data_IF_564278055384
#
_entry.id   IF_564278055384
#
_cell.length_a   1.000
_cell.length_b   1.000
_cell.length_c   1.000
_cell.angle_alpha   90.00
_cell.angle_beta   90.00
_cell.angle_gamma   90.00
#
_symmetry.space_group_name_H-M   'P 1'
#
loop_
_entity.id
_entity.type
_entity.pdbx_description
1 polymer ?
#
# COMPACT_ATOMS: atom_id res chain seq x y z
N UNK A 1 -13.80 15.75 25.24
CA UNK A 1 -13.11 15.79 24.68
C UNK A 1 -13.49 14.70 24.00
N UNK A 2 -14.20 14.62 22.33
CA UNK A 2 -14.40 13.75 21.82
C UNK A 2 -13.17 12.62 21.53
N UNK A 3 -13.21 11.32 21.67
CA UNK A 3 -12.32 10.61 21.88
C UNK A 3 -12.32 9.95 19.84
N UNK A 4 -11.09 10.85 19.52
CA UNK A 4 -10.87 10.49 18.22
C UNK A 4 -10.40 9.03 18.33
N UNK A 5 -11.16 8.26 17.34
CA UNK A 5 -10.34 7.16 17.13
C UNK A 5 -9.23 7.32 16.43
N UNK A 6 -8.71 5.84 16.97
CA UNK A 6 -6.85 6.06 15.93
C UNK A 6 -7.12 4.58 15.07
N UNK A 7 -6.67 4.38 14.34
CA UNK A 7 -6.26 3.80 12.99
C UNK A 7 -4.98 3.74 12.78
N UNK A 8 -4.01 2.49 13.13
CA UNK A 8 -2.67 1.85 12.62
C UNK A 8 -2.82 1.11 11.63
N UNK A 9 -1.86 0.80 10.85
CA UNK A 9 -1.54 -0.10 9.53
C UNK A 9 -0.17 -0.16 9.34
N UNK A 10 -0.23 -1.29 9.49
CA UNK A 10 1.32 -1.69 8.95
C UNK A 10 1.29 -2.78 7.38
N UNK A 11 1.50 -1.85 6.59
CA UNK A 11 1.38 -2.11 4.65
C UNK A 11 2.97 -2.61 4.92
N UNK A 12 2.68 -3.77 4.36
CA UNK A 12 4.37 -4.38 4.04
C UNK A 12 4.31 -5.39 2.69
N UNK A 13 3.91 -5.41 1.68
CA UNK A 13 3.39 -5.10 0.67
C UNK A 13 3.62 -4.64 -0.34
N UNK A 14 4.51 -4.85 -1.40
CA UNK A 14 4.86 -3.55 -2.85
C UNK A 14 3.97 -3.77 -3.96
N UNK A 15 2.87 -5.05 -4.08
CA UNK A 15 2.28 -5.51 -5.13
C UNK A 15 1.56 -4.07 -5.64
N UNK A 16 0.36 -4.10 -7.03
CA UNK A 16 -0.70 -3.57 -7.28
C UNK A 16 -1.85 -4.12 -6.34
N UNK A 17 -2.11 -5.24 -6.11
CA UNK A 17 -3.26 -5.99 -5.80
C UNK A 17 -3.43 -5.41 -4.13
N UNK A 18 -1.98 -5.36 -3.30
CA UNK A 18 -1.28 -5.10 -1.64
C UNK A 18 -1.64 -4.08 -1.48
N UNK A 19 -1.54 -3.25 -2.74
CA UNK A 19 -1.28 -1.59 -2.28
C UNK A 19 -2.73 -1.04 -1.97
N UNK A 20 -3.83 -1.50 -2.60
CA UNK A 20 -5.12 -0.85 -2.57
C UNK A 20 -5.46 -0.91 -1.26
N UNK A 21 -5.46 -2.07 -0.40
CA UNK A 21 -6.07 -2.00 0.99
C UNK A 21 -5.56 -1.34 2.03
N UNK A 22 -4.19 -0.91 2.68
CA UNK A 22 -3.99 0.12 3.04
C UNK A 22 -4.19 1.69 2.75
N UNK A 23 -4.43 1.85 1.51
CA UNK A 23 -5.12 3.38 1.28
C UNK A 23 -6.43 3.25 1.80
N UNK A 24 -7.16 2.50 0.73
CA UNK A 24 -8.45 2.79 0.71
C UNK A 24 -8.98 2.94 2.82
N UNK A 25 -8.47 1.65 3.15
CA UNK A 25 -8.93 1.77 4.53
C UNK A 25 -8.30 2.71 5.21
N UNK A 26 -7.31 3.39 5.37
CA UNK A 26 -6.82 4.94 5.86
C UNK A 26 -7.69 5.88 4.86
N UNK A 27 -7.50 6.15 3.95
CA UNK A 27 -8.61 7.24 3.01
C UNK A 27 -9.99 7.27 3.49
N UNK A 28 -10.68 6.11 3.97
CA UNK A 28 -11.64 5.86 4.54
C UNK A 28 -11.80 6.06 6.02
N UNK A 29 -10.94 5.97 6.73
CA UNK A 29 -10.68 6.00 7.65
C UNK A 29 -10.58 7.46 8.84
N UNK A 30 -9.62 8.04 7.98
CA UNK A 30 -9.52 9.43 7.59
C UNK A 30 -10.73 10.46 7.65
N UNK A 31 -12.24 9.91 6.35
CA UNK A 31 -13.04 10.59 6.08
C UNK A 31 -13.75 10.56 7.15
N UNK A 32 -13.89 9.51 7.79
CA UNK A 32 -14.32 8.91 9.17
C UNK A 32 -14.10 9.98 10.14
N UNK A 33 -13.41 10.87 10.66
CA UNK A 33 -12.31 11.55 11.47
C UNK A 33 -11.81 10.65 12.45
N UNK A 34 -11.00 9.52 11.91
CA UNK A 34 -10.09 8.97 12.70
C UNK A 34 -8.89 9.32 12.51
N UNK A 35 -8.02 8.81 13.44
CA UNK A 35 -6.94 9.55 13.52
C UNK A 35 -6.16 8.93 12.83
N UNK A 36 -5.75 8.40 11.80
CA UNK A 36 -5.03 7.14 10.90
C UNK A 36 -2.80 7.61 10.56
N UNK A 37 -2.52 6.17 11.08
CA UNK A 37 -1.05 5.94 10.42
C UNK A 37 -0.96 4.78 9.99
N UNK A 38 0.09 5.20 8.80
CA UNK A 38 0.63 3.77 7.94
C UNK A 38 1.36 3.89 8.35
N UNK A 39 2.45 2.86 8.54
CA UNK A 39 3.61 2.04 8.92
C UNK A 39 3.90 1.25 7.48
N UNK A 40 4.52 1.80 6.87
CA UNK A 40 5.16 1.25 5.28
C UNK A 40 6.78 0.32 5.82
N UNK A 41 6.97 -0.99 5.46
CA UNK A 41 7.96 -1.58 5.67
C UNK A 41 8.32 -2.80 4.67
N UNK A 42 9.42 -3.45 4.71
CA UNK A 42 9.68 -4.36 3.56
C UNK A 42 9.67 -3.95 2.29
N UNK A 43 8.61 -4.69 1.81
CA UNK A 43 8.22 -4.29 0.00
C UNK A 43 6.91 -3.07 0.10
N UNK A 44 6.31 -2.87 1.47
CA UNK A 44 5.52 -1.72 0.94
C UNK A 44 6.02 -0.26 1.15
N UNK A 45 7.50 -0.46 1.02
CA UNK A 45 7.98 1.15 1.07
C UNK A 45 7.80 1.61 -0.48
N UNK A 46 8.02 0.32 -1.58
CA UNK A 46 7.60 0.58 -2.92
C UNK A 46 6.31 1.36 -2.86
N UNK A 47 5.59 1.17 -2.37
CA UNK A 47 4.12 2.49 -2.36
C UNK A 47 4.52 4.06 -1.66
N UNK A 48 5.45 4.04 -1.35
CA UNK A 48 5.75 5.46 -0.85
C UNK A 48 6.60 6.44 -1.84
N UNK A 49 7.18 5.36 -3.06
CA UNK A 49 7.84 5.53 -3.95
C UNK A 49 7.19 7.37 -4.93
N UNK A 50 8.34 7.83 -5.13
CA UNK A 50 7.39 8.71 -6.33
C UNK A 50 6.97 8.55 -7.79
N UNK A 51 7.61 7.65 -8.19
CA UNK A 51 6.94 6.71 -9.21
C UNK A 51 6.71 5.33 -9.03
N UNK A 52 5.58 5.03 -9.12
CA UNK A 52 5.01 3.62 -8.42
C UNK A 52 5.15 3.06 -10.14
N UNK A 53 5.53 1.61 -10.00
CA UNK A 53 5.76 0.80 -10.49
C UNK A 53 5.23 -0.11 -9.89
N UNK A 54 4.26 -0.65 -10.06
CA UNK A 54 3.36 -1.83 -9.22
C UNK A 54 2.99 -2.57 -10.37
N UNK A 55 3.37 -3.83 -9.66
CA UNK A 55 2.38 -4.85 -11.05
C UNK A 55 2.14 -6.16 -9.93
N UNK A 56 1.05 -6.87 -10.78
CA UNK A 56 0.57 -8.43 -9.83
C UNK A 56 1.14 -9.11 -10.55
N UNK A 57 1.92 -10.29 -9.60
CA UNK A 57 2.42 -11.10 -9.77
C UNK A 57 1.19 -12.21 -10.71
N UNK A 58 1.83 -12.89 -11.85
CA UNK A 58 0.88 -14.03 -12.55
C UNK A 58 0.77 -15.28 -11.75
N UNK A 59 1.98 -15.71 -11.19
CA UNK A 59 1.86 -16.36 -10.42
C UNK A 59 1.70 -16.92 -8.87
N UNK A 60 2.43 -15.81 -8.29
CA UNK A 60 2.17 -15.64 -6.37
C UNK A 60 1.07 -15.27 -5.99
N UNK A 61 -0.18 -15.49 -6.68
CA UNK A 61 -1.59 -15.71 -5.91
C UNK A 61 -2.51 -15.92 -6.57
N UNK A 62 -2.61 -17.42 -5.96
CA UNK A 62 -3.69 -18.58 -6.59
C UNK A 62 -5.14 -17.91 -6.78
N UNK A 63 -5.51 -17.25 -5.50
CA UNK A 63 -6.77 -16.60 -5.35
C UNK A 63 -6.84 -15.01 -6.44
N UNK A 64 -5.79 -14.65 -7.35
CA UNK A 64 -6.37 -13.63 -8.37
C UNK A 64 -7.24 -14.41 -9.24
N UNK A 65 -8.48 -13.71 -9.47
CA UNK A 65 -9.68 -14.31 -10.47
C UNK A 65 -8.96 -14.14 -11.76
N UNK A 66 -8.81 -15.05 -12.43
CA UNK A 66 -8.74 -15.33 -13.53
C UNK A 66 -9.89 -15.18 -14.49
N UNK A 67 -9.94 -14.89 -15.63
CA UNK A 67 -11.43 -14.77 -16.60
C UNK A 67 -11.23 -15.77 -17.45
N UNK A 68 -9.84 -17.05 -17.83
CA UNK A 68 -10.23 -18.20 -17.65
C UNK A 68 -8.95 -19.32 -17.15
N UNK A 69 -9.18 -20.42 -16.72
CA UNK A 69 -8.63 -21.23 -16.31
C UNK A 69 -7.25 -21.65 -17.11
N UNK A 70 -5.96 -20.89 -16.57
CA UNK A 70 -4.82 -20.76 -17.28
C UNK A 70 -3.59 -21.97 -16.53
N UNK A 71 -3.20 -22.65 -17.25
CA UNK A 71 -2.16 -23.47 -16.70
C UNK A 71 -0.78 -22.46 -16.12
N UNK A 72 0.00 -23.36 -15.33
CA UNK A 72 0.85 -22.62 -14.55
C UNK A 72 2.02 -22.24 -15.71
N UNK A 73 1.92 -23.27 -16.42
CA UNK A 73 3.55 -22.87 -17.75
C UNK A 73 2.79 -21.53 -18.07
N UNK A 74 1.80 -21.06 -19.01
CA UNK A 74 1.26 -20.30 -19.26
C UNK A 74 1.76 -18.78 -18.50
N UNK A 75 1.48 -19.15 -17.45
CA UNK A 75 1.33 -18.19 -16.36
C UNK A 75 2.84 -17.59 -16.44
N UNK A 76 3.80 -18.49 -16.17
CA UNK A 76 5.34 -18.24 -15.96
C UNK A 76 6.08 -17.68 -17.85
N UNK A 77 4.74 -17.30 -18.52
CA UNK A 77 5.49 -16.92 -20.17
C UNK A 77 6.33 -15.15 -19.98
N UNK A 78 7.20 -14.79 -20.33
CA UNK A 78 7.55 -13.32 -20.35
C UNK A 78 6.43 -12.53 -20.99
N UNK A 79 6.43 -11.41 -19.80
CA UNK A 79 4.91 -10.57 -20.54
C UNK A 79 4.06 -11.05 -19.93
N UNK A 80 3.25 -12.10 -19.42
CA UNK A 80 2.27 -12.13 -18.83
C UNK A 80 1.86 -11.67 -17.42
N UNK A 81 3.31 -11.10 -16.53
CA UNK A 81 3.23 -10.21 -15.54
C UNK A 81 2.47 -8.94 -16.11
N UNK A 82 2.80 -8.83 -17.07
CA UNK A 82 2.52 -6.83 -17.40
C UNK A 82 1.31 -7.31 -17.81
N UNK A 83 1.00 -7.91 -18.96
CA UNK A 83 -0.33 -8.02 -19.56
C UNK A 83 -1.43 -8.75 -18.36
N UNK A 84 -1.28 -9.36 -17.39
CA UNK A 84 -2.24 -9.27 -16.07
C UNK A 84 -2.23 -8.07 -15.44
N UNK A 85 -1.31 -7.45 -14.84
CA UNK A 85 -1.22 -5.78 -14.56
C UNK A 85 -2.21 -4.85 -15.62
N UNK A 86 -1.76 -4.80 -16.47
CA UNK A 86 -2.93 -4.06 -17.78
C UNK A 86 -4.13 -4.54 -17.45
N UNK A 87 -4.25 -5.56 -17.42
CA UNK A 87 -5.80 -6.36 -17.32
C UNK A 87 -6.58 -6.07 -15.95
N UNK A 88 -5.95 -5.94 -14.65
CA UNK A 88 -6.24 -5.41 -13.54
C UNK A 88 -6.63 -3.99 -13.86
N UNK A 89 -5.69 -2.93 -14.18
CA UNK A 89 -5.86 -1.41 -14.16
C UNK A 89 -7.25 -1.21 -14.78
N UNK A 90 -7.27 -1.85 -16.19
CA UNK A 90 -8.09 -1.12 -16.71
C UNK A 90 -9.20 -1.54 -16.29
N UNK A 91 -9.57 -2.84 -15.68
CA UNK A 91 -10.72 -3.74 -15.03
C UNK A 91 -11.17 -2.91 -13.72
N UNK A 92 -10.05 -2.25 -13.16
CA UNK A 92 -10.43 -1.54 -11.80
C UNK A 92 -10.97 -0.08 -12.88
N UNK A 93 -10.33 0.88 -13.44
CA UNK A 93 -10.61 2.03 -14.25
C UNK A 93 -11.77 2.32 -14.50
N UNK A 94 -12.14 0.91 -15.49
CA UNK A 94 -13.68 0.44 -16.26
C UNK A 94 -14.75 0.58 -14.93
N UNK A 95 -14.37 0.30 -13.68
CA UNK A 95 -15.71 0.10 -12.28
C UNK A 95 -15.63 1.15 -11.68
N UNK A 96 -14.75 2.41 -12.04
CA UNK A 96 -14.31 3.49 -11.60
C UNK A 96 -13.43 3.57 -10.06
N UNK A 97 -12.89 2.69 -9.82
CA UNK A 97 -11.84 2.60 -8.95
C UNK A 97 -10.78 3.70 -8.95
N UNK A 98 -10.53 3.99 -8.33
CA UNK A 98 -9.16 5.17 -8.18
C UNK A 98 -8.10 4.45 -8.18
N UNK A 99 -7.31 5.06 -8.69
CA UNK A 99 -5.91 4.94 -8.72
C UNK A 99 -5.20 4.51 -7.40
N UNK A 100 -4.09 3.82 -7.31
CA UNK A 100 -3.00 3.97 -5.98
C UNK A 100 -2.44 4.81 -5.80
N UNK A 101 -2.33 5.90 -6.88
CA UNK A 101 -2.03 7.06 -7.19
C UNK A 101 -2.35 8.24 -6.63
N UNK A 102 -4.00 7.69 -6.76
CA UNK A 102 -5.26 8.89 -6.50
C UNK A 102 -5.79 8.44 -4.72
N UNK A 103 -5.59 7.41 -4.25
CA UNK A 103 -5.53 6.86 -2.84
C UNK A 103 -4.86 7.49 -1.85
N UNK A 104 -3.37 7.24 -2.42
CA UNK A 104 -2.24 8.05 -1.83
C UNK A 104 -2.28 9.47 -1.26
N UNK A 105 -2.51 10.19 -2.59
CA UNK A 105 -2.85 11.56 -2.35
C UNK A 105 -4.06 11.90 -2.17
N UNK A 106 -5.29 11.52 -2.11
CA UNK A 106 -6.59 11.62 -0.68
C UNK A 106 -5.76 11.30 0.53
N UNK A 107 -5.25 10.20 0.97
CA UNK A 107 -4.57 10.13 2.39
C UNK A 107 -3.86 11.39 2.78
N UNK A 108 -2.72 11.41 1.59
CA UNK A 108 -2.25 12.96 1.97
C UNK A 108 -2.87 13.86 1.94
N UNK A 109 -3.53 14.43 1.27
CA UNK A 109 -4.57 15.66 1.34
C UNK A 109 -5.58 15.09 2.90
N UNK A 110 -5.60 14.28 3.80
CA UNK A 110 -6.97 13.64 4.77
C UNK A 110 -5.40 13.24 6.02
N UNK A 111 -4.25 14.25 5.58
CA UNK A 111 -2.81 14.20 7.30
C UNK A 111 -3.07 13.02 7.93
N UNK A 112 -3.08 11.78 6.60
CA UNK A 112 -2.76 10.28 7.45
C UNK A 112 -1.36 10.23 6.81
N UNK A 113 -1.15 9.88 8.60
CA UNK A 113 0.74 10.18 9.06
C UNK A 113 1.21 8.83 8.51
N UNK A 114 2.41 8.95 7.29
CA UNK A 114 2.92 7.82 6.40
C UNK A 114 4.25 7.48 7.19
N UNK A 115 4.37 6.31 7.44
CA UNK A 115 6.61 6.17 8.54
C UNK A 115 6.54 5.22 7.27
N UNK A 116 7.78 5.24 6.64
CA UNK A 116 8.64 4.71 6.01
C UNK A 116 9.83 4.10 7.18
N UNK A 117 9.80 2.71 6.85
CA UNK A 117 10.78 2.14 8.43
C UNK A 117 11.86 2.52 7.98
N UNK A 118 12.67 3.37 8.32
CA UNK A 118 14.01 3.31 8.14
C UNK A 118 15.37 2.35 8.27
N UNK A 119 14.94 1.09 8.82
CA UNK A 119 15.60 -0.57 8.72
C UNK A 119 15.35 -0.92 7.51
N UNK A 120 14.37 -0.81 7.25
CA UNK A 120 14.15 -1.41 5.70
C UNK A 120 14.39 -0.49 4.69
N UNK A 121 14.55 0.97 4.40
CA UNK A 121 15.22 1.77 4.07
C UNK A 121 16.74 1.81 4.17
N UNK A 122 17.36 1.25 4.87
CA UNK A 122 18.76 1.26 5.05
C UNK A 122 18.96 -0.23 4.69
N UNK A 123 18.11 -1.38 4.97
CA UNK A 123 18.59 -3.10 4.35
C UNK A 123 18.24 -3.10 2.70
N UNK A 124 17.45 -2.24 2.02
CA UNK A 124 17.59 -1.99 0.47
C UNK A 124 18.06 -0.96 -0.26
N UNK A 125 19.18 -0.53 0.46
CA UNK A 125 19.86 0.64 0.17
C UNK A 125 18.94 1.78 -1.00
N UNK A 126 17.64 2.29 -0.31
CA UNK A 126 16.96 2.75 -0.89
C UNK A 126 17.42 4.44 -0.29
N UNK A 127 17.30 5.07 -2.06
CA UNK A 127 17.44 6.66 -1.68
C UNK A 127 16.23 7.31 -1.40
N UNK A 128 16.32 8.20 -0.17
CA UNK A 128 15.03 8.79 0.63
C UNK A 128 14.60 10.05 -0.60
N UNK A 129 15.30 10.07 -1.22
CA UNK A 129 14.74 10.96 -2.65
C UNK A 129 14.26 10.72 -3.31
N UNK A 130 14.10 9.64 -3.48
CA UNK A 130 12.79 8.67 -4.25
C UNK A 130 11.82 8.48 -3.88
N UNK A 131 11.48 8.74 -2.29
CA UNK A 131 10.37 8.80 -1.40
C UNK A 131 9.15 10.05 -1.79
N UNK A 132 7.81 10.15 -1.58
CA UNK A 132 7.19 11.42 -2.06
C UNK A 132 7.38 12.17 -0.49
N UNK A 133 7.13 13.40 -0.43
CA UNK A 133 7.20 14.35 0.10
C UNK A 133 6.02 14.23 1.81
N UNK A 134 6.60 14.60 2.85
CA UNK A 134 5.25 14.28 3.78
C UNK A 134 5.49 13.37 4.27
N UNK A 135 6.14 12.34 4.49
CA UNK A 135 6.52 10.79 5.12
C UNK A 135 7.45 11.58 6.37
N UNK A 136 7.33 10.02 7.51
CA UNK A 136 8.28 10.62 8.37
C UNK A 136 9.35 9.25 8.28
N UNK A 137 10.20 9.14 8.46
CA UNK A 137 11.21 8.06 8.65
C UNK A 137 11.37 7.66 10.29
N UNK A 138 10.83 6.39 10.79
CA UNK A 138 10.85 5.64 11.83
C UNK A 138 11.29 4.30 11.54
N UNK A 139 11.38 3.76 12.95
CA UNK A 139 11.79 2.62 13.84
C UNK A 139 10.19 2.02 14.17
N UNK A 140 10.52 0.44 14.92
CA UNK A 140 9.52 0.06 15.46
C UNK A 140 8.38 0.80 16.49
N UNK A 141 9.62 1.66 17.20
CA UNK A 141 9.07 2.23 18.31
C UNK A 141 8.27 3.42 17.98
N UNK A 142 8.33 4.06 16.70
CA UNK A 142 7.81 4.84 16.11
C UNK A 142 6.11 4.53 15.89
N UNK A 143 6.37 3.19 15.30
CA UNK A 143 4.78 2.54 15.10
C UNK A 143 4.25 2.64 16.74
N UNK A 144 4.83 1.59 17.67
CA UNK A 144 4.25 1.49 19.07
C UNK A 144 3.60 2.25 19.53
N UNK A 145 4.67 3.47 19.54
CA UNK A 145 4.07 5.21 19.90
C UNK A 145 2.32 5.59 19.54
N UNK A 146 2.29 4.85 18.10
CA UNK A 146 1.09 5.36 17.90
C UNK A 146 0.60 4.59 18.01
N UNK A 147 0.42 3.17 17.87
CA UNK A 147 -0.43 1.51 17.83
C UNK A 147 -1.21 1.50 18.92
N UNK A 148 0.07 2.00 20.10
CA UNK A 148 -0.06 1.65 21.42
C UNK A 148 -1.53 1.73 21.80
N UNK A 149 -2.10 3.16 21.40
CA UNK A 149 -3.40 4.03 22.22
C UNK A 149 -4.23 3.61 20.64
N UNK A 150 -4.20 2.73 19.64
CA UNK A 150 -5.15 2.52 18.25
C UNK A 150 -6.45 1.62 18.77
N UNK A 151 -7.50 2.01 18.42
CA UNK A 151 -8.67 1.31 18.15
C UNK A 151 -8.71 0.22 17.38
N UNK A 152 -8.12 -0.01 16.42
CA UNK A 152 -7.90 -0.67 15.20
C UNK A 152 -6.14 -0.41 14.83
N UNK A 153 -6.00 -1.90 15.01
CA UNK A 153 -4.74 -2.25 14.05
C UNK A 153 -4.46 -3.33 13.48
N UNK A 154 -4.28 -2.84 12.29
CA UNK A 154 -4.25 -4.21 10.88
C UNK A 154 -2.80 -4.25 10.48
N UNK A 155 -2.38 -5.48 10.02
CA UNK A 155 -1.42 -6.14 9.44
C UNK A 155 -1.62 -6.19 8.00
N UNK A 156 -0.94 -5.99 6.66
CA UNK A 156 -1.22 -5.88 5.22
C UNK A 156 -0.14 -6.24 4.58
#
# INVERSE_FOLDING_TARGET
MSDQKKLAIIATKGTLDWAYPPFILASTAAALGYETEIFFTFYGLKLLEKKLDLQVTSLGNPGMPMPMPMPVLVQALPGMQSMMTSMMKQKMKSKGVASVEDLRDLCLEAEVKMVACQMTVDLFDMDPKNFIDGIEFGGAATFFEFAGDADVCLYV
#
